data_IF_422042070187
#
_entry.id   IF_422042070187
#
_cell.length_a   1.000
_cell.length_b   1.000
_cell.length_c   1.000
_cell.angle_alpha   90.00
_cell.angle_beta   90.00
_cell.angle_gamma   90.00
#
_symmetry.space_group_name_H-M   'P 1'
#
loop_
_entity.id
_entity.type
_entity.pdbx_description
1 polymer ?
#
# COMPACT_ATOMS: atom_id res chain seq x y z
N UNK A 1 16.30 8.79 0.14
CA UNK A 1 17.51 8.50 1.14
C UNK A 1 17.13 9.63 1.99
N UNK A 2 17.44 10.74 2.15
CA UNK A 2 17.23 11.73 3.33
C UNK A 2 15.63 11.81 3.62
N UNK A 3 14.84 11.61 3.54
CA UNK A 3 13.10 11.38 3.48
C UNK A 3 12.98 9.85 5.31
N UNK A 4 13.89 8.85 4.52
CA UNK A 4 14.14 7.39 5.50
C UNK A 4 14.50 7.84 6.59
N UNK A 5 15.40 8.85 6.72
CA UNK A 5 16.54 9.20 8.13
C UNK A 5 15.84 10.22 8.72
N UNK A 6 15.33 11.14 7.98
CA UNK A 6 14.06 12.25 8.29
C UNK A 6 13.04 12.39 9.39
N UNK A 7 12.14 11.43 8.88
CA UNK A 7 10.98 11.08 9.18
C UNK A 7 10.74 9.70 10.15
N UNK A 8 11.54 10.38 11.67
CA UNK A 8 11.92 9.29 12.86
C UNK A 8 11.15 10.46 13.76
N UNK A 9 11.09 9.58 15.62
CA UNK A 9 10.82 10.43 16.65
C UNK A 9 11.53 11.65 16.71
N UNK A 10 13.50 11.36 16.79
CA UNK A 10 14.71 11.76 17.06
C UNK A 10 14.65 13.19 16.17
N UNK A 11 15.14 12.86 15.13
CA UNK A 11 14.49 14.34 14.15
C UNK A 11 13.84 14.87 14.02
N UNK A 12 12.76 14.60 14.46
CA UNK A 12 11.45 15.31 14.74
C UNK A 12 11.51 15.90 16.01
N UNK A 13 11.87 15.37 17.05
CA UNK A 13 12.20 16.07 18.31
C UNK A 13 13.35 16.96 18.18
N UNK A 14 14.63 16.77 17.56
CA UNK A 14 15.47 17.77 17.47
C UNK A 14 15.60 18.75 16.20
N UNK A 15 13.91 19.32 16.19
CA UNK A 15 13.95 20.49 15.16
C UNK A 15 14.47 20.33 13.60
N UNK A 16 14.89 19.66 13.15
CA UNK A 16 16.10 18.98 12.46
C UNK A 16 14.95 19.04 10.64
N UNK A 17 13.74 18.56 10.64
CA UNK A 17 13.35 18.58 9.22
C UNK A 17 12.53 19.66 8.92
N UNK A 18 12.14 20.65 9.54
CA UNK A 18 11.59 21.77 9.30
C UNK A 18 12.83 22.51 8.56
N UNK A 19 13.88 22.79 9.21
CA UNK A 19 14.79 23.62 8.17
C UNK A 19 15.17 23.03 7.08
N UNK A 20 15.38 21.63 7.25
CA UNK A 20 15.53 20.90 5.78
C UNK A 20 14.76 20.87 4.59
N UNK A 21 13.01 20.94 5.11
CA UNK A 21 12.52 20.85 4.26
C UNK A 21 12.07 22.75 3.44
N UNK A 22 12.66 23.31 4.09
CA UNK A 22 12.52 24.51 3.71
C UNK A 22 13.70 24.84 2.81
N UNK A 23 14.70 24.79 3.21
CA UNK A 23 16.17 25.09 2.35
C UNK A 23 16.03 24.17 1.06
N UNK A 24 15.13 23.05 0.78
CA UNK A 24 14.93 22.12 0.16
C UNK A 24 14.17 22.66 -0.88
N UNK A 25 13.00 23.63 -0.51
CA UNK A 25 11.95 23.84 -0.96
C UNK A 25 12.43 25.59 -1.44
N UNK A 26 13.71 25.96 -1.25
CA UNK A 26 13.99 27.27 -1.30
C UNK A 26 14.02 28.39 -0.66
N UNK A 27 13.17 28.19 0.13
CA UNK A 27 12.47 29.22 1.46
C UNK A 27 13.28 29.51 2.49
N UNK A 28 14.31 29.27 2.66
CA UNK A 28 15.56 29.78 3.25
C UNK A 28 17.08 28.79 2.76
N UNK A 29 18.06 30.24 2.60
CA UNK A 29 19.12 29.72 2.35
C UNK A 29 20.01 29.26 3.31
N UNK A 30 20.89 27.89 2.69
CA UNK A 30 21.66 26.81 2.94
C UNK A 30 22.67 27.93 3.43
N UNK A 31 23.33 27.33 4.97
CA UNK A 31 24.01 28.20 5.82
C UNK A 31 25.12 27.14 6.24
N UNK A 32 26.37 27.10 6.31
CA UNK A 32 26.91 26.40 7.45
C UNK A 32 27.63 27.61 8.54
N UNK A 33 27.95 26.37 9.65
CA UNK A 33 28.55 27.40 10.89
C UNK A 33 29.95 27.65 10.89
N UNK A 34 30.39 27.11 9.61
CA UNK A 34 32.12 27.52 9.34
C UNK A 34 32.19 26.51 7.87
N UNK A 35 32.70 27.30 7.16
CA UNK A 35 33.11 26.55 5.66
C UNK A 35 33.69 25.19 5.73
N UNK A 36 34.51 24.59 6.20
CA UNK A 36 35.14 23.72 6.53
C UNK A 36 33.46 22.47 6.73
N UNK A 37 32.51 22.63 7.16
CA UNK A 37 30.75 21.99 6.98
C UNK A 37 30.45 22.07 6.20
N UNK A 38 30.90 22.53 5.05
CA UNK A 38 30.11 22.16 3.78
C UNK A 38 30.34 21.13 3.18
N UNK A 39 31.65 20.28 2.98
CA UNK A 39 31.89 18.85 2.53
C UNK A 39 31.33 17.71 3.01
N UNK A 40 31.06 17.37 4.63
CA UNK A 40 30.31 16.88 4.98
C UNK A 40 28.58 17.35 5.72
N UNK A 41 28.07 18.85 5.04
CA UNK A 41 26.96 18.73 5.00
C UNK A 41 26.24 19.28 3.46
N UNK A 42 26.94 19.39 3.10
CA UNK A 42 26.35 20.23 1.61
C UNK A 42 25.06 19.35 1.11
N UNK A 43 25.66 18.07 0.84
CA UNK A 43 24.24 16.88 0.48
C UNK A 43 23.22 16.90 1.06
N UNK A 44 23.23 17.04 2.54
CA UNK A 44 22.21 17.28 3.47
C UNK A 44 21.78 18.76 3.81
N UNK A 45 22.03 19.76 2.83
CA UNK A 45 21.52 21.21 2.88
C UNK A 45 22.25 21.59 4.13
N UNK A 46 23.26 21.75 4.84
CA UNK A 46 23.59 22.13 5.93
C UNK A 46 23.13 21.52 7.43
N UNK A 47 22.34 20.37 7.25
CA UNK A 47 21.93 19.90 8.63
C UNK A 47 22.38 18.55 8.34
N UNK A 48 23.14 17.98 9.51
CA UNK A 48 23.32 16.91 9.88
C UNK A 48 22.61 16.10 10.27
N UNK A 49 22.72 14.81 9.60
CA UNK A 49 21.45 13.40 9.19
C UNK A 49 21.99 12.31 9.13
N UNK A 50 23.07 12.17 9.14
CA UNK A 50 24.01 10.83 8.87
C UNK A 50 24.92 10.55 10.01
N UNK A 51 25.47 9.21 10.46
CA UNK A 51 26.45 9.39 11.31
C UNK A 51 27.68 9.32 10.84
N UNK A 52 27.47 8.62 9.37
CA UNK A 52 29.57 9.08 8.92
C UNK A 52 29.41 10.98 8.55
N UNK A 53 28.29 11.32 8.64
CA UNK A 53 28.25 12.52 8.56
C UNK A 53 29.02 13.34 9.60
N UNK A 54 28.66 12.75 11.04
CA UNK A 54 29.04 13.69 11.97
C UNK A 54 30.87 13.17 12.54
N UNK A 55 31.05 11.57 11.71
CA UNK A 55 32.47 11.46 11.76
C UNK A 55 33.08 12.19 10.43
N UNK A 56 32.72 12.53 9.44
CA UNK A 56 33.47 13.62 8.32
C UNK A 56 33.45 14.88 9.31
N UNK A 57 32.31 15.73 9.89
CA UNK A 57 32.20 17.01 10.68
C UNK A 57 34.25 16.75 11.75
N UNK A 58 33.56 15.51 12.40
CA UNK A 58 34.88 15.78 13.47
C UNK A 58 36.47 15.57 12.30
N UNK A 59 36.39 14.91 11.35
CA UNK A 59 38.01 14.75 10.62
C UNK A 59 37.70 16.44 9.64
N UNK A 60 36.53 17.42 9.78
CA UNK A 60 37.00 18.58 8.48
C UNK A 60 37.27 19.59 9.84
N UNK A 61 36.69 19.43 11.04
CA UNK A 61 36.37 20.86 12.02
C UNK A 61 37.59 20.72 13.11
N UNK A 62 37.70 19.10 13.63
CA UNK A 62 38.57 18.76 14.54
C UNK A 62 39.94 17.94 14.19
N UNK A 63 39.89 17.98 12.81
CA UNK A 63 41.52 17.03 12.64
C UNK A 63 41.48 15.77 13.02
N UNK A 64 40.10 14.96 13.28
CA UNK A 64 40.45 13.55 13.78
C UNK A 64 40.66 13.04 12.30
N UNK A 65 41.24 11.75 13.17
CA UNK A 65 41.47 10.50 12.05
C UNK A 65 40.41 9.63 11.97
N UNK A 66 40.19 8.68 10.64
CA UNK A 66 38.80 7.95 10.66
C UNK A 66 38.47 7.02 12.21
N UNK A 67 39.82 6.46 12.38
CA UNK A 67 39.62 5.75 14.01
C UNK A 67 38.94 6.50 14.66
N UNK A 68 39.49 7.56 15.27
CA UNK A 68 39.06 8.26 16.24
C UNK A 68 37.35 9.57 16.11
N UNK A 69 37.28 9.60 14.87
CA UNK A 69 36.22 9.93 14.37
C UNK A 69 34.92 8.88 14.74
N UNK A 70 35.73 7.55 14.45
CA UNK A 70 34.47 6.27 14.97
C UNK A 70 34.31 6.02 16.54
N UNK A 71 35.32 6.45 17.07
CA UNK A 71 35.33 6.00 18.54
C UNK A 71 34.55 7.24 18.64
N UNK A 72 34.30 8.18 18.72
CA UNK A 72 33.44 9.37 18.88
C UNK A 72 32.07 9.06 18.56
N UNK A 73 31.76 8.00 17.58
CA UNK A 73 30.35 7.98 17.18
C UNK A 73 29.89 7.17 17.78
N UNK A 74 30.88 5.90 18.69
CA UNK A 74 30.82 5.07 19.39
C UNK A 74 30.62 5.46 20.91
N UNK A 75 31.09 6.25 21.45
CA UNK A 75 31.02 7.31 22.92
C UNK A 75 29.58 7.82 22.20
N UNK A 76 29.33 8.52 21.50
CA UNK A 76 28.12 8.90 21.63
C UNK A 76 26.70 8.46 21.16
N UNK A 77 26.79 7.32 21.18
CA UNK A 77 25.89 6.14 21.50
C UNK A 77 25.58 5.16 22.59
N UNK A 78 26.42 5.53 23.14
CA UNK A 78 26.81 4.86 24.72
C UNK A 78 26.78 5.01 25.90
N UNK A 79 25.40 5.11 26.55
CA UNK A 79 25.04 5.72 27.94
C UNK A 79 25.89 5.68 28.65
N UNK A 80 27.03 4.64 28.59
CA UNK A 80 27.92 4.39 29.91
C UNK A 80 29.62 4.91 29.76
N UNK A 81 29.37 6.11 28.82
CA UNK A 81 31.19 6.55 28.59
C UNK A 81 30.91 8.25 28.81
N UNK A 82 30.82 8.53 29.59
CA UNK A 82 31.06 9.96 30.23
C UNK A 82 32.69 10.54 30.46
N UNK A 83 33.38 9.60 30.76
CA UNK A 83 34.80 9.75 31.03
C UNK A 83 35.33 10.18 29.32
N UNK A 84 34.99 8.78 28.37
CA UNK A 84 35.44 8.84 27.07
C UNK A 84 34.92 10.11 25.95
N UNK A 85 33.84 10.38 26.31
CA UNK A 85 33.09 11.72 26.09
C UNK A 85 33.57 12.78 26.29
N UNK A 86 34.28 13.07 28.16
CA UNK A 86 35.01 14.02 28.31
C UNK A 86 36.48 14.24 27.27
N UNK A 87 36.76 13.20 27.47
CA UNK A 87 37.76 13.14 26.37
C UNK A 87 37.96 13.61 24.92
N UNK A 88 37.33 13.04 24.45
CA UNK A 88 36.86 13.05 23.27
C UNK A 88 36.31 14.58 22.86
N UNK A 89 35.79 15.15 23.65
CA UNK A 89 35.50 16.56 23.65
C UNK A 89 36.99 17.46 23.84
N UNK A 90 37.51 17.83 24.98
CA UNK A 90 38.91 17.88 25.29
C UNK A 90 39.70 18.01 23.81
N UNK A 91 39.55 16.75 22.87
CA UNK A 91 40.62 17.03 21.80
C UNK A 91 40.19 17.18 20.74
N UNK A 92 38.98 17.27 20.36
CA UNK A 92 37.70 18.05 19.55
C UNK A 92 37.60 19.41 19.61
N UNK A 93 37.75 20.08 20.44
CA UNK A 93 37.87 21.43 20.73
C UNK A 93 39.47 22.12 20.54
N UNK A 94 40.39 21.17 20.86
CA UNK A 94 42.10 21.97 20.69
C UNK A 94 41.93 21.56 19.09
N UNK A 95 41.63 20.36 18.52
CA UNK A 95 41.71 20.32 16.86
C UNK A 95 41.00 21.65 16.13
N UNK A 96 39.81 21.94 16.89
CA UNK A 96 38.96 23.03 16.08
C UNK A 96 39.85 24.43 16.29
N UNK A 97 40.66 24.41 17.59
CA UNK A 97 41.48 26.06 17.73
C UNK A 97 42.74 25.71 16.76
N UNK A 98 43.06 24.60 16.36
CA UNK A 98 43.95 24.65 15.50
C UNK A 98 43.65 25.12 14.11
N UNK A 99 42.12 25.09 13.54
CA UNK A 99 42.07 25.14 12.56
C UNK A 99 40.95 26.68 12.79
N UNK A 100 41.03 27.61 13.90
CA UNK A 100 40.31 28.46 13.72
C UNK A 100 39.65 28.30 14.30
N UNK A 101 38.63 27.92 14.41
CA UNK A 101 37.38 27.47 15.14
C UNK A 101 37.28 27.86 16.47
N UNK A 102 36.73 28.59 16.90
CA UNK A 102 37.35 28.76 18.54
C UNK A 102 35.93 29.95 19.01
N UNK A 103 35.12 29.87 20.36
CA UNK A 103 34.24 30.68 20.94
C UNK A 103 32.79 30.07 20.55
N UNK A 104 31.94 30.51 20.66
CA UNK A 104 30.55 30.03 20.43
C UNK A 104 30.32 29.43 19.01
N UNK A 105 31.06 29.48 17.92
CA UNK A 105 30.69 28.98 16.89
C UNK A 105 31.31 27.16 17.03
N UNK A 106 32.51 26.71 17.64
CA UNK A 106 33.16 26.05 18.72
C UNK A 106 31.88 24.77 19.58
N UNK A 107 31.21 25.67 20.30
CA UNK A 107 30.41 25.47 20.89
C UNK A 107 29.09 24.62 20.53
N UNK A 108 28.74 26.07 19.23
CA UNK A 108 27.76 25.36 18.19
C UNK A 108 27.51 24.07 17.31
N UNK A 109 29.00 24.15 17.54
CA UNK A 109 29.44 22.76 16.56
C UNK A 109 29.30 21.37 17.31
N UNK A 110 29.67 21.96 18.33
CA UNK A 110 29.89 20.71 19.57
C UNK A 110 28.50 19.99 19.80
N UNK A 111 27.96 21.16 20.18
CA UNK A 111 26.33 20.90 21.12
C UNK A 111 25.90 19.98 20.24
N UNK A 112 25.51 21.16 18.25
CA UNK A 112 24.96 20.13 17.46
C UNK A 112 25.41 18.59 17.63
N UNK A 113 26.32 18.71 17.14
CA UNK A 113 27.25 16.83 16.84
C UNK A 113 26.33 16.33 17.95
N UNK A 114 26.44 16.42 19.39
CA UNK A 114 25.91 15.64 20.45
C UNK A 114 24.78 15.77 20.49
N UNK A 115 23.76 16.43 20.11
CA UNK A 115 22.74 16.21 19.77
C UNK A 115 22.00 15.50 18.83
N UNK A 116 22.76 15.02 17.91
CA UNK A 116 22.33 14.50 16.89
C UNK A 116 23.07 12.54 16.99
N UNK A 117 24.27 12.42 18.22
CA UNK A 117 24.34 11.48 18.22
C UNK A 117 23.68 10.50 18.62
N UNK A 118 22.40 11.51 19.22
CA UNK A 118 21.10 9.96 19.55
C UNK A 118 20.16 9.53 18.33
N UNK A 119 20.26 10.16 17.89
CA UNK A 119 19.16 10.15 16.31
C UNK A 119 19.84 9.88 14.77
N UNK A 120 21.37 9.73 14.89
CA UNK A 120 21.99 9.80 13.82
C UNK A 120 21.34 7.99 12.96
N UNK A 121 21.06 8.38 11.65
CA UNK A 121 21.09 7.10 10.54
C UNK A 121 22.30 6.59 10.47
N UNK A 122 22.47 5.56 9.64
CA UNK A 122 23.50 4.87 9.00
C UNK A 122 23.44 5.74 7.49
N UNK A 123 24.06 6.16 6.89
CA UNK A 123 23.69 6.37 5.53
C UNK A 123 23.56 5.24 4.33
N UNK A 124 24.83 4.47 4.87
CA UNK A 124 24.66 3.28 3.76
C UNK A 124 23.62 2.48 4.33
N UNK A 125 22.93 2.45 4.94
CA UNK A 125 21.55 1.21 5.43
C UNK A 125 20.22 2.38 4.60
N UNK A 126 20.54 4.09 4.61
CA UNK A 126 19.42 4.60 4.34
C UNK A 126 19.69 4.48 2.94
N UNK A 127 21.06 4.53 2.27
CA UNK A 127 20.83 4.11 0.44
C UNK A 127 20.15 2.93 0.30
N UNK A 128 20.53 1.63 0.84
CA UNK A 128 20.03 0.66 0.55
C UNK A 128 18.24 0.34 0.23
N UNK A 129 17.99 0.87 1.06
CA UNK A 129 16.18 1.33 1.66
C UNK A 129 15.42 2.20 0.58
N UNK A 130 16.52 3.22 -0.09
CA UNK A 130 16.15 4.03 -0.52
C UNK A 130 16.31 3.18 -2.24
N UNK A 131 17.06 2.50 -2.50
CA UNK A 131 17.45 1.92 -3.47
C UNK A 131 15.72 1.14 -4.17
N UNK A 132 15.47 0.56 -2.77
CA UNK A 132 13.87 -0.07 -2.84
C UNK A 132 13.13 0.15 -3.30
N UNK A 133 12.84 1.38 -2.15
CA UNK A 133 11.67 2.64 -2.57
C UNK A 133 11.46 2.79 -3.77
N UNK A 134 12.63 3.38 -4.19
CA UNK A 134 12.63 3.98 -6.48
C UNK A 134 12.32 3.08 -6.68
N UNK A 135 13.54 1.29 -7.14
CA UNK A 135 12.58 0.22 -7.95
C UNK A 135 11.45 -0.02 -7.53
N UNK A 136 10.46 0.09 -7.13
CA UNK A 136 9.33 -0.12 -6.13
C UNK A 136 8.50 0.84 -7.13
N UNK A 137 8.76 2.17 -6.54
CA UNK A 137 7.99 3.52 -7.31
C UNK A 137 8.52 3.40 -8.89
N UNK A 138 9.38 2.56 -9.26
CA UNK A 138 9.86 2.87 -10.68
C UNK A 138 8.80 1.86 -11.28
N UNK A 139 8.53 0.31 -10.78
CA UNK A 139 7.89 -0.58 -10.93
C UNK A 139 6.07 0.03 -11.16
N UNK A 140 5.90 0.76 -10.03
CA UNK A 140 4.43 1.22 -9.54
C UNK A 140 3.88 2.00 -11.36
N UNK A 141 4.85 3.12 -11.08
CA UNK A 141 5.17 4.12 -12.39
C UNK A 141 4.66 3.73 -13.88
N UNK A 142 5.65 2.31 -14.11
CA UNK A 142 5.91 2.31 -15.51
C UNK A 142 5.37 0.80 -16.02
N UNK A 143 5.44 -0.17 -14.89
CA UNK A 143 4.57 -1.52 -14.81
C UNK A 143 3.34 -2.09 -14.03
N UNK A 144 2.65 -0.58 -13.47
CA UNK A 144 1.40 -0.80 -12.73
C UNK A 144 0.97 -2.63 -12.36
N UNK A 145 0.59 -2.66 -13.53
CA UNK A 145 -0.02 -4.08 -13.72
C UNK A 145 1.02 -5.42 -12.96
N UNK A 146 1.58 -5.64 -13.86
CA UNK A 146 3.09 -6.51 -13.17
C UNK A 146 3.49 -6.23 -11.31
N UNK A 147 3.30 -4.90 -11.08
CA UNK A 147 3.44 -4.49 -9.71
C UNK A 147 2.73 -4.96 -8.80
N UNK A 148 0.76 -5.04 -9.69
CA UNK A 148 -0.08 -5.38 -8.64
C UNK A 148 -0.30 -6.44 -8.47
N UNK A 149 -0.23 -8.04 -9.79
CA UNK A 149 0.27 -8.65 -9.70
C UNK A 149 1.36 -9.65 -8.87
N UNK A 150 2.70 -8.69 -8.89
CA UNK A 150 3.51 -8.59 -7.57
C UNK A 150 2.98 -9.01 -6.57
N UNK A 151 2.48 -7.70 -5.98
CA UNK A 151 1.76 -7.77 -4.78
C UNK A 151 0.66 -8.21 -4.23
N UNK A 152 -0.44 -8.63 -5.15
CA UNK A 152 -1.20 -9.72 -4.61
C UNK A 152 -0.64 -11.50 -4.27
N UNK A 153 0.19 -11.64 -5.03
CA UNK A 153 0.81 -12.90 -4.79
C UNK A 153 1.97 -13.11 -3.75
N UNK A 154 2.47 -12.02 -3.38
CA UNK A 154 3.27 -12.12 -2.08
C UNK A 154 2.12 -11.66 -0.70
N UNK A 155 0.91 -12.12 -0.51
CA UNK A 155 0.27 -11.68 0.18
C UNK A 155 0.21 -12.80 1.47
N UNK A 156 0.21 -13.23 2.72
CA UNK A 156 -0.53 -11.81 3.24
C UNK A 156 0.67 -10.87 3.69
N UNK A 157 0.85 -9.51 3.11
CA UNK A 157 1.77 -8.17 3.35
C UNK A 157 1.54 -7.06 3.26
N UNK A 158 1.93 -5.83 3.95
CA UNK A 158 1.65 -4.66 4.04
C UNK A 158 0.93 -4.32 4.69
N UNK A 159 0.16 -2.91 4.26
CA UNK A 159 -0.99 -2.59 5.72
C UNK A 159 -2.20 -2.73 4.50
N UNK A 160 -2.35 -2.57 3.27
CA UNK A 160 -3.27 -2.34 2.14
C UNK A 160 -3.86 -3.84 2.07
N UNK A 161 -4.91 -3.67 2.20
CA UNK A 161 -6.23 -5.01 1.73
C UNK A 161 -5.85 -5.61 -0.35
N UNK A 162 -6.10 -6.61 -0.35
CA UNK A 162 -6.04 -6.70 -2.05
C UNK A 162 -7.12 -5.97 -2.83
N UNK A 163 -7.94 -5.59 -2.45
CA UNK A 163 -9.03 -4.92 -2.91
C UNK A 163 -8.14 -3.41 -3.19
N UNK A 164 -7.38 -3.03 -1.95
CA UNK A 164 -7.12 -1.35 -2.00
C UNK A 164 -5.76 -1.19 -2.98
N UNK A 165 -5.19 -2.30 -3.45
CA UNK A 165 -4.08 -2.39 -4.11
C UNK A 165 -5.03 -2.62 -5.42
N UNK A 166 -6.00 -3.72 -5.94
CA UNK A 166 -6.65 -3.26 -7.17
C UNK A 166 -7.13 -2.40 -7.26
N UNK A 167 -8.00 -1.76 -6.57
CA UNK A 167 -8.48 -0.31 -7.09
C UNK A 167 -7.52 0.78 -7.14
N UNK A 168 -6.38 1.04 -6.80
CA UNK A 168 -4.81 1.15 -6.60
C UNK A 168 -4.40 1.34 -7.95
N UNK A 169 -4.26 -0.03 -8.93
CA UNK A 169 -4.03 -0.08 -10.05
C UNK A 169 -5.09 0.11 -11.11
N UNK A 170 -6.39 -0.16 -10.77
CA UNK A 170 -7.24 0.62 -11.53
C UNK A 170 -7.32 1.90 -11.48
N UNK A 171 -6.84 2.85 -10.95
CA UNK A 171 -6.40 4.44 -10.91
C UNK A 171 -5.37 4.58 -11.66
N UNK A 172 -4.57 3.36 -11.76
CA UNK A 172 -3.65 3.77 -12.80
C UNK A 172 -3.75 3.23 -14.00
N UNK A 173 -4.98 2.75 -14.70
CA UNK A 173 -5.42 2.43 -15.91
C UNK A 173 -5.50 0.91 -16.16
N UNK A 174 -4.92 -0.27 -15.05
CA UNK A 174 -4.62 -1.51 -15.10
C UNK A 174 -6.26 -1.89 -15.14
N UNK A 175 -6.60 -2.83 -16.35
CA UNK A 175 -7.75 -3.83 -16.10
C UNK A 175 -7.59 -4.61 -15.35
N UNK A 176 -8.35 -5.26 -14.53
CA UNK A 176 -8.65 -6.14 -13.28
C UNK A 176 -9.50 -7.51 -13.67
N UNK A 177 -9.60 -8.14 -14.02
CA UNK A 177 -9.97 -9.54 -14.01
C UNK A 177 -10.59 -10.49 -12.90
N UNK A 178 -11.85 -11.16 -12.79
CA UNK A 178 -11.82 -11.74 -11.33
C UNK A 178 -11.29 -13.36 -12.08
N UNK A 179 -11.26 -14.07 -11.62
CA UNK A 179 -10.91 -15.81 -11.35
C UNK A 179 -11.54 -16.01 -12.28
N UNK A 180 -11.40 -17.12 -13.43
CA UNK A 180 -11.94 -17.77 -14.17
C UNK A 180 -11.36 -19.37 -14.69
N UNK A 181 -12.13 -20.14 -14.97
CA UNK A 181 -11.47 -21.57 -14.74
C UNK A 181 -10.50 -21.80 -15.64
N UNK A 182 -10.53 -21.48 -17.37
CA UNK A 182 -10.11 -21.60 -18.23
C UNK A 182 -8.93 -20.55 -18.16
N UNK A 183 -8.35 -19.29 -17.65
CA UNK A 183 -7.29 -18.42 -17.64
C UNK A 183 -6.83 -18.43 -16.46
N UNK A 184 -7.47 -18.74 -15.33
CA UNK A 184 -6.57 -18.51 -14.42
C UNK A 184 -5.57 -19.19 -14.07
N UNK A 185 -4.63 -19.07 -13.62
CA UNK A 185 -3.41 -19.51 -13.00
C UNK A 185 -3.58 -19.84 -10.98
N UNK A 186 -2.95 -20.58 -10.45
CA UNK A 186 -2.77 -20.83 -9.27
C UNK A 186 -2.99 -18.66 -8.41
N UNK A 187 -1.95 -18.31 -8.64
CA UNK A 187 -1.81 -16.90 -8.39
C UNK A 187 -2.23 -15.84 -9.20
N UNK A 188 -2.49 -14.85 -9.19
CA UNK A 188 -2.23 -13.38 -9.93
C UNK A 188 -1.04 -13.18 -11.35
N UNK A 189 -1.72 -13.69 -12.50
CA UNK A 189 -1.06 -13.77 -13.34
C UNK A 189 -1.83 -12.21 -14.13
N UNK A 190 -0.86 -11.97 -15.93
CA UNK A 190 -0.94 -11.04 -16.63
C UNK A 190 -1.50 -11.17 -17.99
N UNK A 191 -2.19 -11.23 -18.61
CA UNK A 191 -3.06 -11.56 -19.65
C UNK A 191 -3.29 -9.99 -21.00
N UNK A 192 -2.95 -10.11 -22.30
CA UNK A 192 -3.00 -8.90 -23.02
C UNK A 192 -4.18 -9.46 -23.67
N UNK A 193 -4.86 -8.05 -23.84
CA UNK A 193 -6.22 -8.48 -24.76
C UNK A 193 -6.03 -8.43 -26.09
N UNK A 194 -6.68 -9.14 -27.13
CA UNK A 194 -6.39 -9.13 -28.46
C UNK A 194 -6.90 -8.19 -29.40
N UNK A 195 -6.41 -7.25 -29.98
CA UNK A 195 -7.02 -5.67 -30.19
C UNK A 195 -6.66 -4.42 -29.39
N UNK A 196 -6.67 -4.81 -28.02
CA UNK A 196 -6.19 -3.31 -27.35
C UNK A 196 -4.63 -3.03 -27.64
N UNK A 197 -3.75 -3.82 -28.18
CA UNK A 197 -2.31 -3.18 -28.89
C UNK A 197 -2.94 -2.75 -29.85
N UNK A 198 -2.76 -1.53 -30.04
CA UNK A 198 -2.65 -0.81 -31.17
C UNK A 198 -1.18 -1.06 -31.70
N UNK A 199 -1.22 -2.16 -32.98
CA UNK A 199 0.08 -2.20 -33.99
C UNK A 199 1.73 -2.00 -33.27
N UNK A 200 1.91 -3.39 -32.46
CA UNK A 200 3.12 -3.22 -32.51
C UNK A 200 3.97 -4.37 -33.50
N UNK A 201 3.49 -4.71 -34.40
CA UNK A 201 5.46 -5.24 -34.98
C UNK A 201 5.62 -3.85 -35.60
N UNK A 202 6.80 -3.96 -34.37
CA UNK A 202 7.60 -3.20 -34.07
C UNK A 202 7.58 -2.26 -32.89
N UNK A 203 7.43 -2.54 -31.26
CA UNK A 203 7.89 -2.16 -30.62
C UNK A 203 9.01 -2.94 -29.69
N UNK A 204 10.47 -2.90 -30.28
CA UNK A 204 11.41 -3.81 -30.08
C UNK A 204 11.00 -3.69 -28.60
N UNK A 205 10.20 -4.37 -26.99
CA UNK A 205 11.14 -3.42 -25.50
C UNK A 205 12.70 -4.19 -26.09
N UNK A 206 13.41 -3.42 -26.66
CA UNK A 206 15.22 -3.95 -25.54
C UNK A 206 14.76 -4.36 -24.26
N UNK A 207 14.87 -5.24 -23.43
CA UNK A 207 15.10 -5.37 -21.82
C UNK A 207 16.30 -4.54 -21.52
N UNK A 208 17.08 -3.85 -22.61
CA UNK A 208 17.76 -3.03 -21.95
C UNK A 208 17.61 -1.42 -22.39
N UNK A 209 16.26 -0.82 -22.34
CA UNK A 209 15.70 0.22 -22.30
C UNK A 209 14.55 0.25 -21.42
N UNK A 210 15.30 1.51 -20.54
CA UNK A 210 14.02 2.00 -19.22
C UNK A 210 13.29 2.53 -19.53
N UNK A 211 12.16 2.70 -19.77
CA UNK A 211 11.26 4.08 -19.73
C UNK A 211 11.27 5.00 -19.48
N UNK A 212 11.56 6.11 -19.95
CA UNK A 212 11.77 7.57 -19.76
C UNK A 212 10.51 8.30 -19.41
N UNK A 213 10.64 9.46 -18.62
CA UNK A 213 9.73 10.33 -18.38
C UNK A 213 8.76 10.68 -19.67
N UNK A 214 7.24 10.74 -19.52
CA UNK A 214 6.03 10.92 -20.99
C UNK A 214 6.35 9.93 -22.04
N UNK A 215 6.88 8.40 -22.05
CA UNK A 215 6.38 7.61 -22.43
C UNK A 215 5.32 6.56 -21.83
N UNK A 216 4.06 6.42 -22.32
CA UNK A 216 3.08 5.71 -22.23
C UNK A 216 3.30 4.08 -22.33
N UNK A 217 3.73 3.17 -21.71
CA UNK A 217 3.69 2.13 -21.49
C UNK A 217 2.80 0.76 -21.67
N UNK A 218 2.22 0.37 -22.73
CA UNK A 218 1.05 -0.68 -22.84
C UNK A 218 1.07 -1.73 -21.64
N UNK A 219 -0.39 -1.61 -20.76
CA UNK A 219 -0.54 -2.12 -19.53
C UNK A 219 -1.57 -3.36 -20.40
N UNK A 220 -0.68 -4.93 -19.68
CA UNK A 220 -1.91 -6.18 -19.59
C UNK A 220 -2.95 -5.96 -18.91
N UNK A 221 -3.84 -6.33 -18.43
CA UNK A 221 -4.56 -6.95 -17.52
C UNK A 221 -4.02 -7.97 -16.31
N UNK A 222 -4.54 -7.78 -14.88
CA UNK A 222 -3.99 -8.96 -13.98
C UNK A 222 -5.49 -9.38 -13.96
N UNK A 223 -5.19 -10.58 -13.98
CA UNK A 223 -5.92 -11.90 -13.73
C UNK A 223 -5.99 -12.25 -12.40
N UNK A 224 -6.82 -12.23 -11.65
CA UNK A 224 -7.07 -12.61 -10.28
C UNK A 224 -7.14 -14.20 -10.31
N UNK A 225 -6.20 -15.00 -9.70
CA UNK A 225 -5.37 -16.49 -9.01
C UNK A 225 -6.87 -17.50 -8.92
N UNK A 226 -6.59 -18.56 -8.96
CA UNK A 226 -7.72 -19.50 -8.48
C UNK A 226 -7.50 -19.75 -6.55
N UNK A 227 -6.23 -19.48 -6.33
CA UNK A 227 -5.83 -19.63 -4.62
C UNK A 227 -6.47 -18.21 -4.07
N UNK A 228 -6.97 -16.98 -5.21
CA UNK A 228 -7.57 -15.90 -4.50
C UNK A 228 -9.24 -16.50 -3.75
N UNK A 229 -9.38 -17.29 -4.26
CA UNK A 229 -10.80 -17.58 -4.16
C UNK A 229 -10.97 -18.16 -2.39
N UNK A 230 -12.22 -17.65 -1.86
CA UNK A 230 -11.98 -18.14 -0.87
C UNK A 230 -12.61 -19.21 -0.42
N UNK A 231 -11.90 -20.55 0.47
CA UNK A 231 -11.78 -21.90 0.48
C UNK A 231 -11.13 -22.59 -0.51
N UNK A 232 -10.77 -21.84 -1.26
CA UNK A 232 -9.70 -22.66 -2.79
C UNK A 232 -8.52 -22.96 -1.69
N UNK A 233 -7.28 -23.80 -1.60
CA UNK A 233 -6.24 -23.95 -1.10
C UNK A 233 -5.41 -23.76 -2.06
N UNK A 234 -4.13 -23.37 -2.29
CA UNK A 234 -3.03 -23.11 -3.16
C UNK A 234 -3.09 -24.49 -3.84
N UNK A 235 -3.14 -25.50 -2.96
CA UNK A 235 -3.08 -27.13 -3.50
C UNK A 235 -3.69 -27.70 -4.44
N UNK A 236 -5.14 -26.90 -4.15
CA UNK A 236 -6.43 -27.18 -4.79
C UNK A 236 -6.17 -26.44 -5.91
N UNK A 237 -5.92 -25.43 -6.12
CA UNK A 237 -5.92 -24.29 -7.38
C UNK A 237 -4.26 -24.80 -8.19
N UNK A 238 -3.43 -25.45 -8.05
CA UNK A 238 -2.54 -26.48 -8.23
C UNK A 238 -2.50 -27.37 -9.25
N UNK A 239 -3.66 -28.17 -7.91
CA UNK A 239 -4.13 -29.52 -8.47
C UNK A 239 -5.03 -29.00 -9.98
N UNK A 240 -6.18 -28.50 -9.84
CA UNK A 240 -6.95 -27.70 -11.04
C UNK A 240 -6.19 -26.98 -12.36
N UNK A 241 -5.02 -26.49 -11.96
CA UNK A 241 -4.27 -25.98 -12.66
C UNK A 241 -3.47 -26.64 -13.75
N UNK A 242 -2.75 -27.84 -13.20
CA UNK A 242 -2.05 -29.06 -13.83
C UNK A 242 -2.61 -29.75 -14.32
N UNK A 243 -4.25 -30.23 -13.88
CA UNK A 243 -4.75 -31.24 -14.58
C UNK A 243 -5.70 -29.93 -15.78
N UNK A 244 -5.66 -29.15 -15.94
CA UNK A 244 -5.69 -28.09 -17.15
C UNK A 244 -4.87 -28.48 -18.09
N UNK A 245 -3.53 -28.38 -18.06
CA UNK A 245 -2.82 -28.42 -18.72
C UNK A 245 -2.14 -29.11 -19.12
N UNK A 246 -2.72 -30.54 -18.64
CA UNK A 246 -2.18 -31.93 -18.94
C UNK A 246 -3.07 -32.69 -19.83
N UNK A 247 -4.16 -32.49 -19.75
CA UNK A 247 -5.88 -33.41 -19.97
C UNK A 247 -6.47 -32.27 -21.05
N UNK A 248 -6.46 -30.85 -20.99
CA UNK A 248 -7.11 -29.72 -21.75
C UNK A 248 -7.93 -28.89 -20.89
N UNK A 249 -8.92 -27.82 -21.30
CA UNK A 249 -9.50 -27.15 -20.83
C UNK A 249 -10.74 -27.84 -20.42
N UNK A 250 -11.36 -27.23 -19.51
CA UNK A 250 -12.79 -27.71 -18.86
C UNK A 250 -13.88 -27.10 -19.43
N UNK A 251 -14.79 -28.39 -19.58
CA UNK A 251 -15.75 -27.86 -20.03
C UNK A 251 -17.20 -27.66 -19.52
N UNK A 252 -16.69 -27.81 -18.44
CA UNK A 252 -18.33 -27.71 -17.27
C UNK A 252 -17.74 -27.42 -15.95
N UNK A 253 -18.94 -27.07 -15.32
CA UNK A 253 -18.47 -27.35 -13.53
C UNK A 253 -18.44 -28.97 -13.49
N UNK A 254 -19.04 -29.58 -14.52
CA UNK A 254 -19.32 -31.19 -13.94
C UNK A 254 -17.76 -31.77 -14.08
N UNK A 255 -17.46 -31.28 -15.34
CA UNK A 255 -16.03 -31.86 -16.49
C UNK A 255 -14.88 -31.33 -14.94
N UNK A 256 -15.20 -30.38 -14.37
CA UNK A 256 -14.17 -29.99 -13.21
C UNK A 256 -14.56 -31.09 -11.94
N UNK A 257 -15.53 -31.12 -11.69
CA UNK A 257 -15.82 -32.52 -10.51
C UNK A 257 -15.62 -33.35 -10.85
N UNK A 258 -15.76 -33.88 -11.92
CA UNK A 258 -14.92 -35.54 -12.04
C UNK A 258 -13.45 -35.54 -12.49
N UNK A 259 -12.81 -34.60 -12.52
CA UNK A 259 -11.28 -34.55 -12.60
C UNK A 259 -10.44 -34.08 -11.42
N UNK A 260 -10.91 -33.66 -10.74
CA UNK A 260 -10.61 -32.82 -9.58
C UNK A 260 -11.59 -33.21 -8.75
N UNK A 261 -10.63 -33.57 -7.23
CA UNK A 261 -11.43 -33.96 -6.18
C UNK A 261 -11.78 -32.49 -5.50
N UNK A 262 -12.73 -32.17 -5.49
CA UNK A 262 -13.21 -30.51 -5.23
C UNK A 262 -14.44 -30.30 -4.00
N UNK A 263 -14.44 -30.01 -2.86
CA UNK A 263 -15.38 -30.02 -2.06
C UNK A 263 -16.51 -29.00 -2.18
N UNK A 264 -17.61 -29.35 -2.22
CA UNK A 264 -19.00 -28.42 -2.00
C UNK A 264 -18.57 -26.59 -1.51
N UNK A 265 -17.78 -26.51 -0.80
CA UNK A 265 -17.45 -25.38 0.14
C UNK A 265 -16.15 -24.51 -1.03
N UNK A 266 -15.50 -25.11 -1.92
CA UNK A 266 -14.71 -24.77 -2.74
C UNK A 266 -15.71 -24.55 -4.09
N UNK A 267 -16.48 -25.38 -4.10
CA UNK A 267 -17.51 -25.01 -5.61
C UNK A 267 -18.49 -24.35 -5.44
N UNK A 268 -18.78 -23.93 -4.52
CA UNK A 268 -19.66 -22.70 -4.27
C UNK A 268 -19.14 -21.46 -3.97
N UNK A 269 -17.64 -21.76 -3.37
CA UNK A 269 -16.85 -20.43 -3.05
C UNK A 269 -16.46 -19.67 -4.31
N UNK A 270 -16.26 -21.01 -5.28
CA UNK A 270 -15.82 -20.44 -7.02
C UNK A 270 -16.82 -20.11 -8.10
N UNK A 271 -18.20 -20.73 -7.60
CA UNK A 271 -19.58 -20.35 -8.09
C UNK A 271 -19.83 -18.50 -7.90
N UNK A 272 -20.00 -18.33 -6.07
CA UNK A 272 -19.92 -17.16 -5.76
C UNK A 272 -18.24 -15.74 -6.58
N UNK A 273 -17.36 -16.71 -6.73
CA UNK A 273 -16.25 -15.52 -7.41
C UNK A 273 -16.47 -15.34 -8.97
N UNK A 274 -17.65 -16.35 -9.61
CA UNK A 274 -17.96 -16.06 -10.92
C UNK A 274 -16.39 -17.17 -11.64
N UNK A 275 -16.19 -18.02 -11.44
CA UNK A 275 -15.20 -18.97 -12.06
C UNK A 275 -15.21 -19.27 -13.21
N UNK A 276 -16.67 -19.67 -13.26
CA UNK A 276 -17.62 -20.66 -14.42
C UNK A 276 -18.03 -19.48 -15.39
N UNK A 277 -17.99 -18.29 -15.53
CA UNK A 277 -18.26 -17.12 -16.08
C UNK A 277 -18.03 -17.40 -17.48
N UNK A 278 -17.41 -18.32 -18.14
CA UNK A 278 -16.84 -18.93 -19.61
C UNK A 278 -17.27 -20.58 -19.58
N UNK A 279 -17.83 -21.04 -18.57
CA UNK A 279 -18.16 -22.58 -18.91
C UNK A 279 -20.13 -22.44 -19.39
N UNK A 280 -20.26 -23.47 -20.24
CA UNK A 280 -21.94 -23.58 -20.47
C UNK A 280 -22.62 -24.62 -19.51
N UNK A 281 -23.67 -24.33 -19.80
CA UNK A 281 -24.65 -25.60 -19.31
C UNK A 281 -24.92 -26.82 -20.28
N UNK A 282 -25.91 -27.78 -19.75
CA UNK A 282 -26.12 -28.83 -21.30
C UNK A 282 -27.03 -28.68 -22.05
N UNK A 283 -27.45 -26.77 -22.05
CA UNK A 283 -28.10 -26.31 -22.66
C UNK A 283 -26.87 -25.61 -23.68
N UNK A 284 -26.11 -25.31 -23.45
CA UNK A 284 -24.90 -24.91 -24.15
C UNK A 284 -25.17 -23.25 -23.81
N UNK A 285 -25.61 -22.89 -22.72
CA UNK A 285 -25.52 -21.69 -22.46
C UNK A 285 -24.81 -21.71 -21.64
N UNK A 286 -24.22 -19.85 -21.50
CA UNK A 286 -23.16 -19.63 -20.55
C UNK A 286 -23.43 -19.63 -19.08
N UNK A 287 -22.71 -19.97 -18.13
CA UNK A 287 -23.39 -19.88 -16.71
C UNK A 287 -22.87 -18.54 -16.05
N UNK A 288 -23.77 -17.51 -15.64
CA UNK A 288 -24.14 -17.11 -15.09
C UNK A 288 -23.89 -17.44 -13.12
N UNK A 289 -23.37 -16.13 -12.87
CA UNK A 289 -23.72 -16.58 -11.44
C UNK A 289 -24.35 -17.22 -10.58
N UNK A 290 -25.40 -16.94 -11.08
CA UNK A 290 -26.55 -17.22 -9.94
C UNK A 290 -26.97 -19.32 -10.80
N UNK A 291 -26.89 -19.10 -11.55
CA UNK A 291 -26.78 -20.41 -12.79
C UNK A 291 -25.44 -21.62 -11.59
N UNK A 292 -24.63 -20.83 -11.59
CA UNK A 292 -23.24 -21.35 -11.11
C UNK A 292 -23.57 -22.08 -9.88
N UNK A 293 -24.31 -21.02 -8.93
CA UNK A 293 -24.17 -21.26 -7.56
C UNK A 293 -25.36 -22.35 -7.09
N UNK A 294 -26.47 -21.88 -7.92
CA UNK A 294 -27.56 -22.91 -8.02
C UNK A 294 -26.95 -24.23 -8.26
N UNK A 295 -26.18 -24.91 -9.40
CA UNK A 295 -25.45 -25.82 -9.74
C UNK A 295 -24.59 -26.36 -8.57
N UNK A 296 -23.69 -25.99 -7.85
CA UNK A 296 -22.68 -26.17 -6.98
C UNK A 296 -22.67 -27.20 -6.36
N UNK A 297 -23.90 -27.37 -5.53
CA UNK A 297 -24.67 -28.16 -4.68
C UNK A 297 -24.68 -29.66 -5.19
N UNK A 298 -25.06 -29.40 -6.18
CA UNK A 298 -25.82 -30.62 -6.69
C UNK A 298 -24.36 -31.03 -7.71
N UNK A 299 -23.18 -30.47 -8.11
CA UNK A 299 -21.98 -30.34 -9.18
C UNK A 299 -21.17 -31.50 -7.84
N UNK A 300 -21.42 -30.92 -7.03
CA UNK A 300 -20.55 -31.19 -5.58
C UNK A 300 -20.60 -33.07 -5.64
N UNK A 301 -21.82 -33.47 -5.48
CA UNK A 301 -22.17 -35.21 -5.90
C UNK A 301 -21.63 -35.76 -6.87
N UNK A 302 -20.87 -34.97 -7.82
CA UNK A 302 -20.67 -35.67 -9.10
C UNK A 302 -19.61 -36.79 -8.58
N UNK A 303 -18.30 -36.04 -7.61
CA UNK A 303 -16.92 -36.95 -7.15
C UNK A 303 -16.34 -37.69 -8.86
N UNK A 304 -14.77 -37.75 -8.19
CA UNK A 304 -14.11 -38.45 -9.18
C UNK A 304 -14.53 -40.23 -9.05
N UNK A 305 -15.34 -40.57 -8.39
CA UNK A 305 -15.92 -42.42 -8.12
C UNK A 305 -16.97 -42.38 -8.58
N UNK A 306 -17.80 -41.64 -9.37
CA UNK A 306 -18.94 -41.86 -9.90
C UNK A 306 -19.11 -42.12 -10.99
N UNK A 307 -20.16 -42.42 -11.62
CA UNK A 307 -20.30 -42.75 -13.22
C UNK A 307 -20.88 -41.15 -13.71
N UNK A 308 -20.78 -40.66 -14.86
CA UNK A 308 -21.01 -39.32 -15.38
C UNK A 308 -22.24 -39.78 -15.58
N UNK A 309 -23.28 -38.64 -15.81
CA UNK A 309 -24.30 -38.43 -16.22
C UNK A 309 -25.43 -38.95 -14.94
N UNK A 310 -25.22 -39.40 -13.70
CA UNK A 310 -26.03 -39.65 -12.85
C UNK A 310 -27.08 -38.62 -11.92
N UNK A 311 -25.91 -37.78 -11.49
CA UNK A 311 -26.39 -36.47 -10.80
C UNK A 311 -27.28 -35.71 -11.55
N UNK A 312 -28.20 -35.16 -10.55
CA UNK A 312 -29.69 -34.82 -11.21
C UNK A 312 -29.55 -33.19 -10.41
N UNK A 313 -29.99 -32.17 -11.54
CA UNK A 313 -30.68 -30.87 -10.40
C UNK A 313 -29.22 -29.80 -11.02
N UNK A 314 -28.40 -30.48 -11.89
CA UNK A 314 -27.16 -29.36 -12.04
C UNK A 314 -27.53 -28.50 -13.32
N UNK A 315 -28.82 -28.12 -13.86
CA UNK A 315 -29.31 -27.58 -14.23
C UNK A 315 -30.47 -26.71 -13.63
N UNK A 316 -29.95 -25.15 -13.96
CA UNK A 316 -30.99 -24.43 -13.37
C UNK A 316 -32.33 -24.06 -14.06
N UNK A 317 -32.84 -23.67 -13.40
CA UNK A 317 -34.05 -23.45 -13.90
C UNK A 317 -33.63 -21.80 -14.37
N UNK A 318 -35.08 -20.75 -15.12
CA UNK A 318 -34.84 -19.59 -15.61
C UNK A 318 -34.41 -18.75 -14.13
N UNK A 319 -33.60 -18.51 -13.56
CA UNK A 319 -33.17 -17.31 -12.30
C UNK A 319 -32.89 -16.02 -13.51
N UNK A 320 -33.39 -15.00 -12.63
CA UNK A 320 -32.74 -13.30 -12.62
C UNK A 320 -31.78 -13.32 -12.16
N UNK A 321 -30.68 -12.98 -13.09
CA UNK A 321 -29.54 -12.59 -12.61
C UNK A 321 -29.35 -11.16 -11.85
N UNK A 322 -27.86 -11.41 -11.34
CA UNK A 322 -27.47 -10.56 -10.08
C UNK A 322 -27.49 -9.31 -10.66
N UNK A 323 -27.63 -8.15 -9.83
CA UNK A 323 -27.41 -7.13 -9.96
C UNK A 323 -26.14 -6.61 -9.42
N UNK A 324 -25.84 -5.29 -10.12
CA UNK A 324 -24.21 -5.07 -9.96
C UNK A 324 -23.65 -4.91 -8.19
N UNK A 325 -24.84 -4.53 -7.72
CA UNK A 325 -24.51 -4.55 -6.51
C UNK A 325 -24.59 -5.97 -5.73
N UNK A 326 -24.94 -6.75 -6.24
CA UNK A 326 -25.23 -8.42 -5.45
C UNK A 326 -23.83 -8.95 -5.79
N UNK A 327 -23.44 -8.83 -7.62
CA UNK A 327 -22.08 -9.19 -8.24
C UNK A 327 -20.77 -8.62 -7.13
N UNK A 328 -21.03 -7.34 -6.88
CA UNK A 328 -19.70 -7.00 -6.08
C UNK A 328 -19.74 -7.48 -4.67
N UNK A 329 -20.67 -8.00 -3.67
CA UNK A 329 -21.15 -8.48 -2.95
C UNK A 329 -20.35 -9.53 -2.72
N UNK A 330 -20.53 -10.37 -3.91
CA UNK A 330 -20.01 -12.07 -4.10
C UNK A 330 -18.69 -11.71 -4.18
N UNK A 331 -18.13 -11.01 -5.31
CA UNK A 331 -16.65 -10.57 -5.51
C UNK A 331 -15.84 -10.15 -3.91
N UNK A 332 -16.81 -9.41 -3.27
CA UNK A 332 -16.01 -8.86 -1.87
C UNK A 332 -15.86 -10.17 -0.77
N UNK A 333 -16.92 -11.07 -1.03
CA UNK A 333 -17.21 -12.11 0.30
C UNK A 333 -16.09 -13.68 -0.65
N UNK A 334 -15.87 -13.53 -2.00
CA UNK A 334 -15.44 -14.49 -2.28
C UNK A 334 -14.16 -14.61 -2.46
N UNK A 335 -13.23 -13.31 -3.18
CA UNK A 335 -12.08 -13.15 -3.26
C UNK A 335 -11.36 -11.87 -2.17
N UNK A 336 -12.34 -11.01 -1.77
CA UNK A 336 -12.21 -9.96 -1.33
C UNK A 336 -11.99 -8.94 -2.35
N UNK A 337 -11.85 -8.90 -3.30
CA UNK A 337 -11.83 -8.12 -4.10
C UNK A 337 -13.20 -8.47 -5.23
N UNK A 338 -13.59 -6.71 -5.45
CA UNK A 338 -14.94 -6.43 -6.28
C UNK A 338 -13.88 -4.96 -7.12
N UNK A 339 -13.60 -5.82 -8.32
CA UNK A 339 -12.59 -4.72 -9.46
C UNK A 339 -13.69 -3.26 -9.86
N UNK A 340 -14.77 -3.97 -10.25
CA UNK A 340 -15.72 -2.89 -10.83
C UNK A 340 -17.24 -2.82 -9.53
N UNK A 341 -16.40 -2.64 -8.40
CA UNK A 341 -17.71 -2.51 -7.15
C UNK A 341 -17.21 -2.00 -6.01
N UNK A 342 -16.36 -0.89 -5.97
CA UNK A 342 -16.46 -0.68 -4.42
C UNK A 342 -17.52 0.25 -3.93
N UNK A 343 -17.63 -0.15 -2.60
CA UNK A 343 -18.97 -0.46 -1.46
C UNK A 343 -19.61 1.07 -1.64
N UNK A 344 -18.80 2.11 -1.87
CA UNK A 344 -19.21 3.45 -1.96
C UNK A 344 -19.78 3.99 -3.07
N UNK A 345 -19.83 3.21 -4.29
CA UNK A 345 -20.00 3.04 -5.57
C UNK A 345 -21.76 3.23 -5.25
N UNK A 346 -22.24 2.22 -4.71
CA UNK A 346 -23.73 1.74 -4.85
C UNK A 346 -24.19 2.67 -4.05
N UNK A 347 -23.65 3.40 -3.01
CA UNK A 347 -24.12 4.44 -2.27
C UNK A 347 -24.29 6.06 -2.63
N UNK A 348 -23.25 6.22 -3.96
CA UNK A 348 -23.20 7.91 -4.34
C UNK A 348 -23.90 8.56 -4.04
N UNK A 349 -25.08 8.28 -4.97
CA UNK A 349 -26.49 9.18 -5.37
C UNK A 349 -27.18 9.54 -3.92
N UNK A 350 -26.68 8.94 -2.82
CA UNK A 350 -27.42 9.39 -1.18
C UNK A 350 -26.02 10.01 -0.76
N UNK A 351 -25.17 9.55 -0.84
CA UNK A 351 -23.36 9.97 -0.42
C UNK A 351 -23.63 11.74 -0.72
N UNK A 352 -23.89 11.65 -2.57
CA UNK A 352 -24.12 13.45 -3.17
C UNK A 352 -24.85 14.21 -2.46
N UNK A 353 -26.68 13.30 -2.02
CA UNK A 353 -27.49 14.10 -1.52
C UNK A 353 -27.14 14.49 -0.47
N UNK A 354 -26.17 13.72 0.84
CA UNK A 354 -25.91 14.89 1.57
C UNK A 354 -24.97 15.76 2.20
N UNK A 355 -24.11 16.07 0.68
CA UNK A 355 -23.25 16.92 0.26
C UNK A 355 -21.70 15.92 1.01
N UNK A 356 -21.53 14.73 0.73
CA UNK A 356 -20.06 14.57 1.02
C UNK A 356 -19.16 14.16 0.09
N UNK A 357 -18.05 14.69 0.13
CA UNK A 357 -17.08 15.02 -0.86
C UNK A 357 -16.28 13.62 -1.36
N UNK A 358 -16.48 13.45 -2.17
CA UNK A 358 -15.06 12.40 -2.71
C UNK A 358 -13.80 12.62 -2.63
N UNK A 359 -12.44 11.52 -2.31
CA UNK A 359 -11.18 11.60 -2.23
C UNK A 359 -11.03 12.72 -3.28
N UNK A 360 -11.50 12.61 -4.23
CA UNK A 360 -10.59 13.60 -5.70
C UNK A 360 -11.08 14.62 -5.74
N UNK A 361 -12.65 15.02 -4.65
CA UNK A 361 -12.99 16.51 -4.26
C UNK A 361 -12.23 17.10 -3.23
N UNK A 362 -11.86 16.55 -2.19
CA UNK A 362 -11.25 16.98 -1.51
C UNK A 362 -9.41 17.49 -2.39
N UNK A 363 -9.36 17.17 -2.80
CA UNK A 363 -8.20 18.20 -3.61
C UNK A 363 -8.58 19.50 -4.22
N UNK A 364 -9.73 20.11 -4.46
CA UNK A 364 -10.12 21.48 -4.86
C UNK A 364 -11.06 21.73 -4.07
N UNK A 365 -11.98 21.23 -3.21
CA UNK A 365 -12.39 22.21 -2.04
C UNK A 365 -11.48 22.72 -1.09
N UNK A 366 -12.20 23.97 -0.74
CA UNK A 366 -11.44 24.77 -0.24
C UNK A 366 -10.89 24.48 1.28
N UNK A 367 -9.53 24.93 1.71
CA UNK A 367 -8.76 24.45 2.50
C UNK A 367 -9.83 25.09 3.50
N UNK A 368 -9.25 24.60 5.26
CA UNK A 368 -10.32 25.28 6.50
C UNK A 368 -11.48 25.66 6.71
N UNK A 369 -12.42 24.51 5.26
CA UNK A 369 -13.66 24.44 5.62
C UNK A 369 -14.26 23.02 6.25
N UNK A 370 -15.60 23.26 6.34
CA UNK A 370 -16.17 22.04 7.06
C UNK A 370 -16.64 20.87 6.29
N UNK A 371 -16.11 20.12 6.05
CA UNK A 371 -16.27 19.04 4.89
C UNK A 371 -17.16 17.65 5.47
N UNK A 372 -17.90 17.10 4.81
CA UNK A 372 -18.43 15.92 5.05
C UNK A 372 -17.53 14.64 3.90
N UNK A 373 -17.17 13.56 4.56
CA UNK A 373 -16.54 12.69 3.90
C UNK A 373 -16.73 11.27 4.23
N UNK A 374 -17.08 10.32 3.46
CA UNK A 374 -17.35 8.68 3.88
C UNK A 374 -16.73 7.96 3.19
N UNK A 375 -16.15 6.79 3.29
CA UNK A 375 -15.69 5.69 3.38
C UNK A 375 -15.44 4.73 3.65
N UNK A 376 -14.56 3.24 3.03
CA UNK A 376 -14.89 2.06 3.85
C UNK A 376 -13.33 2.23 4.51
N UNK A 377 -13.22 1.98 5.96
CA UNK A 377 -12.10 1.79 6.74
C UNK A 377 -11.16 1.12 6.31
N UNK A 378 -10.06 1.43 6.14
CA UNK A 378 -8.38 0.79 5.69
C UNK A 378 -7.94 0.24 6.70
N UNK A 379 -7.97 1.09 7.62
CA UNK A 379 -6.80 0.96 8.72
C UNK A 379 -7.02 2.03 9.65
N UNK A 380 -6.03 1.89 11.08
CA UNK A 380 -6.27 2.38 12.26
C UNK A 380 -5.06 2.56 12.97
N UNK A 381 -4.14 3.67 12.98
CA UNK A 381 -3.30 3.85 13.58
C UNK A 381 -2.77 4.96 14.61
N UNK A 382 -2.25 4.10 15.89
CA UNK A 382 -2.18 4.67 17.09
C UNK A 382 -0.69 5.33 17.40
N UNK A 383 0.07 5.78 16.56
CA UNK A 383 1.40 5.94 16.77
C UNK A 383 1.69 6.31 18.34
N UNK A 384 2.67 5.55 18.90
CA UNK A 384 3.16 6.02 20.54
C UNK A 384 3.53 7.82 20.73
N UNK A 385 4.13 8.17 19.78
CA UNK A 385 4.87 9.37 19.61
C UNK A 385 3.41 10.79 19.24
N UNK A 386 2.30 10.21 18.93
CA UNK A 386 0.70 11.58 18.62
C UNK A 386 0.05 11.49 19.93
N UNK A 387 0.51 11.50 21.04
CA UNK A 387 0.30 12.17 22.07
C UNK A 387 -1.31 11.05 22.48
N UNK A 388 -1.72 9.79 21.77
CA UNK A 388 -3.24 9.59 21.29
C UNK A 388 -3.87 10.01 20.62
N UNK A 389 -3.44 11.13 19.92
CA UNK A 389 -4.39 10.72 18.17
C UNK A 389 -4.38 9.72 17.53
N UNK A 390 -5.18 9.43 16.93
CA UNK A 390 -5.03 8.05 16.08
C UNK A 390 -6.01 8.40 14.84
N UNK A 391 -4.99 8.39 14.03
CA UNK A 391 -4.90 8.38 12.64
C UNK A 391 -5.91 7.31 11.68
N UNK A 392 -6.91 7.70 11.20
CA UNK A 392 -8.38 6.58 10.79
C UNK A 392 -8.20 7.08 9.29
N UNK A 393 -7.56 5.85 8.41
CA UNK A 393 -7.80 6.18 6.51
C UNK A 393 -8.83 5.21 5.75
N UNK A 394 -9.97 5.97 5.29
CA UNK A 394 -10.96 6.06 4.73
C UNK A 394 -10.38 5.44 3.27
N UNK A 395 -11.24 4.50 2.29
CA UNK A 395 -11.51 4.64 0.46
C UNK A 395 -12.35 4.55 0.47
N UNK A 396 -12.57 5.47 -0.81
CA UNK A 396 -13.71 5.63 -1.71
C UNK A 396 -13.28 5.11 -2.85
N UNK A 397 -14.54 4.93 -3.92
CA UNK A 397 -13.90 4.31 -4.81
C UNK A 397 -13.32 5.60 -6.22
N UNK A 398 -12.79 7.02 -5.66
CA UNK A 398 -12.40 7.73 -6.14
C UNK A 398 -10.69 7.54 -5.08
N UNK A 399 -10.08 7.04 -4.23
CA UNK A 399 -9.29 7.22 -3.53
C UNK A 399 -9.44 6.85 -1.64
N UNK A 400 -7.65 7.30 -1.35
CA UNK A 400 -7.62 7.48 0.01
C UNK A 400 -8.18 8.42 0.73
N UNK A 401 -8.70 8.79 1.92
CA UNK A 401 -8.71 9.53 2.92
C UNK A 401 -8.13 10.00 4.16
N UNK A 402 -7.45 10.52 4.39
CA UNK A 402 -6.86 10.67 5.82
C UNK A 402 -7.82 11.31 6.54
N UNK A 403 -8.38 10.49 7.76
CA UNK A 403 -8.90 11.28 9.49
C UNK A 403 -8.38 11.26 10.25
N UNK A 404 -8.00 12.36 10.62
CA UNK A 404 -7.12 12.42 11.66
C UNK A 404 -8.33 12.75 13.08
N UNK A 405 -8.18 12.10 14.16
CA UNK A 405 -9.08 11.53 15.26
C UNK A 405 -8.57 12.18 16.61
N UNK A 406 -8.94 12.85 17.24
CA UNK A 406 -8.46 13.42 18.53
C UNK A 406 -8.44 12.09 19.56
N UNK A 407 -8.28 12.33 20.66
CA UNK A 407 -8.23 11.72 21.86
C UNK A 407 -9.89 11.88 22.21
N UNK A 408 -10.54 13.12 22.36
CA UNK A 408 -11.26 13.04 22.98
C UNK A 408 -12.73 12.75 22.02
N UNK A 409 -12.49 13.44 20.88
CA UNK A 409 -13.64 12.60 19.76
C UNK A 409 -13.36 11.11 19.77
N UNK A 410 -12.40 10.42 19.59
CA UNK A 410 -12.17 9.17 19.77
C UNK A 410 -12.87 8.67 21.05
N UNK A 411 -12.95 8.90 22.19
CA UNK A 411 -13.37 8.31 23.69
C UNK A 411 -15.42 8.98 23.19
N UNK A 412 -15.32 9.86 22.79
CA UNK A 412 -16.82 9.79 22.77
C UNK A 412 -17.54 9.38 21.54
N UNK A 413 -16.63 8.76 20.23
CA UNK A 413 -17.67 7.80 19.56
C UNK A 413 -16.70 6.52 19.35
N UNK A 414 -16.49 6.07 21.34
CA UNK A 414 -15.51 5.06 20.75
C UNK A 414 -16.08 3.07 19.83
N UNK A 415 -17.48 3.47 20.10
CA UNK A 415 -18.22 2.36 19.26
C UNK A 415 -18.36 2.37 18.20
N UNK A 416 -18.84 3.41 17.67
CA UNK A 416 -18.83 4.02 16.15
C UNK A 416 -16.93 3.84 15.34
N UNK A 417 -16.11 4.73 16.06
CA UNK A 417 -14.71 4.63 15.73
C UNK A 417 -13.96 3.00 15.76
N UNK A 418 -14.41 2.15 16.50
CA UNK A 418 -13.91 0.90 16.77
C UNK A 418 -14.28 0.12 15.71
N UNK A 419 -15.50 -0.15 15.86
CA UNK A 419 -16.25 -0.85 15.23
C UNK A 419 -16.91 -1.23 13.79
N UNK A 420 -17.14 0.35 13.14
CA UNK A 420 -17.68 0.42 12.11
C UNK A 420 -16.56 0.09 10.69
N UNK A 421 -17.17 -0.62 10.02
CA UNK A 421 -16.28 -1.10 8.53
C UNK A 421 -16.39 -0.13 7.74
N UNK A 422 -17.52 0.95 8.05
CA UNK A 422 -17.40 2.24 6.66
C UNK A 422 -18.02 3.41 7.82
N UNK A 423 -17.22 4.45 8.00
CA UNK A 423 -17.58 6.00 8.14
C UNK A 423 -17.95 6.91 7.38
N UNK A 424 -18.70 7.51 7.89
CA UNK A 424 -19.07 8.94 7.62
C UNK A 424 -18.63 9.83 8.60
N UNK A 425 -18.02 10.60 8.14
CA UNK A 425 -16.50 11.81 8.76
C UNK A 425 -17.69 12.68 8.24
N UNK A 426 -17.77 14.27 9.39
CA UNK A 426 -17.51 15.39 9.21
C UNK A 426 -16.35 15.85 10.20
N UNK A 427 -15.96 16.97 9.36
CA UNK A 427 -14.52 17.74 9.87
C UNK A 427 -13.92 18.62 9.12
N UNK A 428 -13.02 19.27 10.00
CA UNK A 428 -12.58 20.49 8.84
C UNK A 428 -11.08 19.84 8.00
N UNK A 429 -11.14 20.09 7.06
CA UNK A 429 -10.07 19.97 5.70
C UNK A 429 -8.86 20.53 5.92
N UNK A 430 -7.79 20.24 5.97
CA UNK A 430 -6.75 20.75 6.13
C UNK A 430 -5.62 20.32 4.99
N UNK A 431 -5.07 21.73 4.04
CA UNK A 431 -4.40 21.32 3.18
C UNK A 431 -3.03 21.60 3.20
N UNK A 432 -1.97 21.15 3.35
CA UNK A 432 -0.54 21.67 3.50
C UNK A 432 0.50 20.62 2.81
N UNK A 433 0.91 21.83 2.32
CA UNK A 433 2.11 21.25 1.40
C UNK A 433 1.75 19.86 0.33
N UNK A 434 0.78 20.24 -0.05
CA UNK A 434 0.04 18.99 -0.92
C UNK A 434 -0.79 17.37 0.23
N UNK A 435 -0.71 17.85 0.79
CA UNK A 435 -1.01 16.06 1.81
C UNK A 435 -2.47 17.22 2.33
N UNK A 436 -3.71 16.03 1.98
CA UNK A 436 -4.91 16.34 2.56
C UNK A 436 -4.86 15.33 4.30
N UNK A 437 -5.76 15.94 5.30
CA UNK A 437 -6.13 16.05 6.23
C UNK A 437 -7.31 16.08 6.48
N UNK A 438 -8.42 15.24 6.78
CA UNK A 438 -9.62 15.58 7.69
C UNK A 438 -9.74 15.54 9.13
N UNK A 439 -9.52 17.26 9.64
CA UNK A 439 -9.70 17.01 11.62
C UNK A 439 -10.52 16.34 12.05
N UNK A 440 -11.09 14.94 12.47
CA UNK A 440 -13.14 14.65 12.26
C UNK A 440 -13.44 15.56 13.84
N UNK A 441 -14.55 15.67 14.04
CA UNK A 441 -15.46 16.75 14.55
C UNK A 441 -16.50 15.46 15.24
N UNK A 442 -16.80 14.51 14.28
CA UNK A 442 -18.14 13.75 14.30
C UNK A 442 -18.09 12.55 13.63
N UNK A 443 -18.05 11.70 14.27
CA UNK A 443 -17.96 10.18 13.13
C UNK A 443 -19.58 9.48 13.48
N UNK A 444 -19.82 8.93 12.48
CA UNK A 444 -20.93 8.14 12.01
C UNK A 444 -21.15 6.93 11.36
N UNK A 445 -21.52 5.76 11.36
CA UNK A 445 -21.50 4.46 10.89
C UNK A 445 -22.10 4.84 9.42
N UNK A 446 -21.71 4.63 8.51
CA UNK A 446 -21.86 4.52 6.89
C UNK A 446 -22.14 3.11 6.50
N UNK A 447 -23.69 2.52 6.45
CA UNK A 447 -24.04 1.45 6.15
C UNK A 447 -23.87 1.08 5.07
N UNK A 448 -22.52 0.20 4.43
CA UNK A 448 -21.98 -0.02 3.45
C UNK A 448 -22.38 -2.20 3.49
N UNK A 449 -22.54 -2.34 2.27
CA UNK A 449 -22.59 -3.92 1.57
C UNK A 449 -21.61 -4.18 1.77
N UNK A 450 -21.15 -5.37 2.50
CA UNK A 450 -19.69 -6.07 2.60
C UNK A 450 -18.38 -5.37 2.78
N UNK A 451 -18.32 -4.71 3.81
CA UNK A 451 -17.58 -4.04 4.80
C UNK A 451 -16.37 -5.66 5.24
N UNK A 452 -14.74 -5.37 4.38
CA UNK A 452 -14.21 -6.03 5.57
C UNK A 452 -13.54 -5.25 6.38
N UNK A 453 -13.43 -6.61 7.59
CA UNK A 453 -12.81 -6.15 8.46
C UNK A 453 -11.28 -5.51 8.57
N UNK A 454 -11.53 -4.47 9.28
CA UNK A 454 -9.91 -3.05 8.99
C UNK A 454 -8.96 -3.76 9.38
N UNK A 455 -7.36 -3.76 9.29
CA UNK A 455 -6.68 -4.07 9.87
C UNK A 455 -6.51 -3.30 11.11
N UNK A 456 -6.67 -3.13 12.41
CA UNK A 456 -6.42 -2.51 13.52
C UNK A 456 -5.00 -3.00 14.47
N UNK A 457 -4.54 -1.58 14.86
CA UNK A 457 -3.57 -1.34 15.57
C UNK A 457 -4.08 -2.46 16.78
N UNK A 458 -2.84 -3.49 17.63
CA UNK A 458 -3.01 -4.14 18.45
C UNK A 458 -2.77 -3.92 19.82
#
# INVERSE_FOLDING_TARGET
MVEVALIRPGPIQGNSVHPYIRRRNGLEKVTYLHPLLEHSLAKTLGIPLFQEQLMQMAIDVAGFSPGEADQLRQAMGSKRSTERMERLRGRFFEGMAERGITGDIADQIFDKLAAFANFGFPESHSVSFAYLVYSSSYLKRYFPAAFCAGLLNAQPMGFYSPHTLVADARRHGVVVRTPDLAASGVGATLEWVEGEVATTANVPFPFDAFPVDGVEVPQPAVRLGLSSVRSVSEDLAETIVTERETNGPYASMTDLAQRVDIDRTALEAMATAGVFSTCTDRSGTVLDRRRALWAAGAVAETGTDRLPGIVTGVDAPTLPGLSSRELAGADLWATGVAPDGHPTLFEREHLTSLGVLTAIELRTAPTDTRVLVGGVVTHRQRPSTAHGITFVNLEDETGLINVVCSPGLWKRYRRVARGAPALLVRGRLERVDGVINVVADKLQVLPVVGGHRSRDFR
#
